data_IF_799602724414
#
_entry.id   IF_799602724414
#
_cell.length_a   1.000
_cell.length_b   1.000
_cell.length_c   1.000
_cell.angle_alpha   90.00
_cell.angle_beta   90.00
_cell.angle_gamma   90.00
#
_symmetry.space_group_name_H-M   'P 1'
#
loop_
_entity.id
_entity.type
_entity.pdbx_description
1 polymer ?
#
# COMPACT_ATOMS: atom_id res chain seq x y z
N UNK A 1 38.42 -42.04 1.07
CA UNK A 1 36.93 -42.10 1.05
C UNK A 1 36.37 -40.96 1.76
N UNK A 2 35.34 -40.43 1.84
CA UNK A 2 35.06 -39.48 2.51
C UNK A 2 33.64 -39.31 1.96
N UNK A 3 32.33 -39.91 2.56
CA UNK A 3 30.63 -39.28 1.79
C UNK A 3 30.41 -37.86 1.90
N UNK A 4 30.11 -38.06 0.49
CA UNK A 4 29.48 -36.23 0.11
C UNK A 4 28.04 -36.51 -0.61
N UNK A 5 27.25 -36.41 0.08
CA UNK A 5 25.92 -36.21 -0.33
C UNK A 5 24.90 -36.15 -1.24
N UNK A 6 23.92 -37.17 -1.34
CA UNK A 6 23.07 -37.34 -1.79
C UNK A 6 22.09 -36.02 -2.46
N UNK A 7 22.18 -35.47 -3.75
CA UNK A 7 21.73 -34.23 -3.99
C UNK A 7 20.22 -34.04 -3.69
N UNK A 8 19.22 -34.48 -3.25
CA UNK A 8 18.13 -35.04 -3.31
C UNK A 8 17.08 -34.25 -2.61
N UNK A 9 17.67 -33.22 -1.97
CA UNK A 9 16.64 -31.73 -1.21
C UNK A 9 17.08 -30.62 -1.06
N UNK A 10 16.89 -30.19 -2.35
CA UNK A 10 15.43 -29.60 -1.90
C UNK A 10 15.27 -29.00 -3.31
N UNK A 11 13.93 -29.74 -4.42
CA UNK A 11 13.34 -29.19 -5.00
C UNK A 11 12.21 -28.29 -4.10
N UNK A 12 12.27 -27.45 -3.69
CA UNK A 12 11.63 -26.98 -3.32
C UNK A 12 10.78 -26.43 -4.30
N UNK A 13 9.21 -26.48 -4.17
CA UNK A 13 7.86 -26.08 -5.49
C UNK A 13 8.57 -24.42 -5.48
N UNK A 14 8.65 -24.33 -6.69
CA UNK A 14 8.36 -23.17 -7.58
C UNK A 14 6.90 -23.10 -7.83
N UNK A 15 6.39 -22.52 -7.01
CA UNK A 15 4.82 -22.45 -7.87
C UNK A 15 4.88 -21.40 -8.86
N UNK A 16 4.94 -22.26 -10.04
CA UNK A 16 4.81 -21.55 -11.51
C UNK A 16 3.60 -20.48 -11.61
N UNK A 17 3.64 -19.78 -10.61
CA UNK A 17 2.44 -18.63 -10.47
C UNK A 17 3.13 -17.21 -10.10
N UNK A 18 4.48 -17.36 -10.61
CA UNK A 18 4.32 -15.46 -10.51
C UNK A 18 3.43 -14.64 -11.21
N UNK A 19 2.37 -14.78 -10.57
CA UNK A 19 1.69 -13.55 -10.77
C UNK A 19 2.16 -12.30 -9.93
N UNK A 20 2.65 -11.72 -11.32
CA UNK A 20 3.26 -10.48 -11.05
C UNK A 20 3.25 -9.60 -10.28
N UNK A 21 2.61 -9.06 -9.02
CA UNK A 21 2.30 -8.57 -8.00
C UNK A 21 2.56 -7.21 -8.05
N UNK A 22 2.13 -6.08 -9.20
CA UNK A 22 1.86 -5.03 -8.34
C UNK A 22 1.64 -4.65 -7.67
N UNK A 23 1.78 -4.11 -7.01
CA UNK A 23 1.41 -3.16 -5.30
C UNK A 23 0.54 -2.44 -5.77
N UNK A 24 -0.75 -2.27 -5.18
CA UNK A 24 -1.84 -1.20 -5.28
C UNK A 24 -2.34 -0.95 -4.04
N UNK A 25 -2.07 0.14 -3.74
CA UNK A 25 -2.93 1.04 -2.64
C UNK A 25 -4.19 2.18 -2.95
N UNK A 26 -4.88 1.39 -2.38
CA UNK A 26 -6.53 2.22 -2.34
C UNK A 26 -6.45 2.97 -1.21
N UNK A 27 -7.33 4.18 -1.78
CA UNK A 27 -7.10 5.44 -0.64
C UNK A 27 -8.15 6.03 -0.88
N UNK A 28 -9.39 5.72 -0.34
CA UNK A 28 -10.74 6.15 0.07
C UNK A 28 -11.00 7.21 0.37
N UNK A 29 -11.19 8.17 -0.46
CA UNK A 29 -11.85 9.35 0.46
C UNK A 29 -13.37 9.54 1.12
N UNK A 30 -14.06 8.83 0.61
CA UNK A 30 -15.43 8.64 1.32
C UNK A 30 -15.53 7.78 2.75
N UNK A 31 -14.27 7.04 3.01
CA UNK A 31 -14.22 6.32 4.47
C UNK A 31 -13.88 7.07 5.29
N UNK A 32 -13.10 8.14 5.17
CA UNK A 32 -12.58 9.13 5.78
C UNK A 32 -13.23 10.30 6.56
N UNK A 33 -13.53 9.94 7.64
CA UNK A 33 -14.31 11.67 8.47
C UNK A 33 -13.42 12.42 8.99
N UNK A 34 -13.66 13.40 8.62
CA UNK A 34 -12.78 14.51 9.06
C UNK A 34 -12.82 14.75 10.37
N UNK A 35 -14.41 14.62 10.68
CA UNK A 35 -14.38 14.71 12.16
C UNK A 35 -13.79 14.14 13.65
N UNK A 36 -13.56 12.69 12.88
CA UNK A 36 -12.68 11.82 14.06
C UNK A 36 -11.39 11.82 13.49
N UNK A 37 -11.29 11.75 12.54
CA UNK A 37 -9.33 11.79 12.01
C UNK A 37 -8.96 13.15 11.06
N UNK A 38 -7.39 13.49 11.85
CA UNK A 38 -7.07 14.86 11.24
C UNK A 38 -6.43 14.41 10.04
N UNK A 39 -6.07 15.30 8.57
CA UNK A 39 -5.27 15.24 7.60
C UNK A 39 -4.28 15.01 8.03
N UNK A 40 -3.52 15.29 9.10
CA UNK A 40 -1.59 14.78 10.13
C UNK A 40 -2.05 13.40 10.33
N UNK A 41 -2.99 13.04 11.24
CA UNK A 41 -2.85 11.71 11.28
C UNK A 41 -3.07 10.51 10.07
N UNK A 42 -4.23 11.20 9.36
CA UNK A 42 -4.29 10.29 7.98
C UNK A 42 -2.80 10.39 6.98
N UNK A 43 -2.06 11.17 6.67
CA UNK A 43 -0.69 11.65 6.34
C UNK A 43 0.35 10.84 6.99
N UNK A 44 0.19 10.67 8.33
CA UNK A 44 1.11 9.78 8.27
C UNK A 44 0.63 8.34 8.99
N UNK A 45 -0.14 7.85 8.41
CA UNK A 45 -0.52 6.64 8.29
C UNK A 45 -0.11 5.92 6.84
N UNK A 46 -0.44 7.46 5.66
CA UNK A 46 0.07 7.11 4.41
C UNK A 46 1.83 7.07 4.81
N UNK A 47 2.53 7.52 5.40
CA UNK A 47 3.63 7.45 5.08
C UNK A 47 4.43 6.41 6.04
N UNK A 48 3.86 6.03 7.16
CA UNK A 48 4.15 4.30 8.26
C UNK A 48 3.86 3.60 6.48
N UNK A 49 2.66 3.80 5.96
CA UNK A 49 2.71 2.60 4.59
C UNK A 49 3.77 2.33 3.71
N UNK A 50 3.28 3.94 3.11
CA UNK A 50 4.67 4.37 1.84
C UNK A 50 6.12 3.51 2.66
N UNK A 51 6.74 3.71 4.14
CA UNK A 51 7.71 3.25 4.81
C UNK A 51 7.86 1.39 4.72
N UNK A 52 6.64 0.59 4.90
CA UNK A 52 6.56 -0.54 4.71
C UNK A 52 6.84 -1.34 3.44
N UNK A 53 5.94 -0.55 2.23
CA UNK A 53 5.76 -0.56 0.83
C UNK A 53 7.42 -1.11 0.33
N UNK A 54 8.30 0.14 0.53
CA UNK A 54 8.80 0.62 0.53
C UNK A 54 10.21 -0.40 1.10
N UNK A 55 10.32 -1.21 1.61
CA UNK A 55 11.03 -2.25 2.36
C UNK A 55 11.03 -3.34 1.26
N UNK A 56 9.84 -3.54 0.93
CA UNK A 56 9.23 -4.60 -0.13
C UNK A 56 10.16 -4.97 -1.54
N UNK A 57 11.15 -5.59 -1.54
CA UNK A 57 12.44 -5.93 -2.59
C UNK A 57 11.15 -5.49 -4.14
N UNK A 58 10.31 -6.45 -4.55
CA UNK A 58 9.31 -6.67 -5.23
C UNK A 58 8.78 -5.26 -5.75
N UNK A 59 8.34 -4.26 -4.49
CA UNK A 59 7.99 -2.99 -4.79
C UNK A 59 9.14 -1.73 -5.35
N UNK A 60 10.20 -2.50 -4.95
CA UNK A 60 11.54 -1.61 -5.63
C UNK A 60 11.71 -1.72 -6.82
N UNK A 61 11.61 -3.46 -7.39
CA UNK A 61 11.86 -2.97 -8.76
C UNK A 61 10.94 -2.75 -9.62
N UNK A 62 9.57 -3.39 -9.07
CA UNK A 62 8.19 -3.47 -10.31
C UNK A 62 7.71 -1.49 -10.09
N UNK A 63 7.90 -1.48 -9.33
CA UNK A 63 6.93 0.34 -9.22
C UNK A 63 5.95 0.24 -8.28
N UNK A 64 5.62 1.17 -7.43
CA UNK A 64 3.89 1.18 -6.96
C UNK A 64 3.08 2.09 -7.96
N UNK A 65 1.83 1.29 -7.72
CA UNK A 65 0.46 1.77 -8.56
C UNK A 65 -0.36 2.22 -7.41
N UNK A 66 -1.02 3.37 -7.38
CA UNK A 66 -1.95 3.81 -6.14
C UNK A 66 -3.02 4.50 -6.96
N UNK A 67 -4.32 3.71 -6.71
CA UNK A 67 -5.56 4.06 -6.79
C UNK A 67 -6.31 5.38 -5.24
N UNK A 68 -6.20 6.62 -5.89
CA UNK A 68 -6.99 7.47 -5.03
C UNK A 68 -8.69 7.94 -5.71
N UNK A 69 -9.48 6.77 -4.98
CA UNK A 69 -10.75 7.21 -4.86
C UNK A 69 -11.24 8.72 -4.28
N UNK A 70 -11.46 9.35 -5.22
CA UNK A 70 -12.22 10.37 -4.41
C UNK A 70 -13.90 11.25 -4.23
N UNK A 71 -14.45 9.78 -4.21
CA UNK A 71 -15.78 9.78 -3.69
C UNK A 71 -16.26 9.67 -2.71
N UNK A 72 -17.12 10.67 -2.14
CA UNK A 72 -17.30 11.37 -0.93
C UNK A 72 -16.21 12.39 -0.22
N UNK A 73 -15.57 13.14 -1.25
CA UNK A 73 -14.41 13.99 -1.12
C UNK A 73 -15.70 15.20 -0.88
N UNK A 74 -15.04 16.12 0.44
CA UNK A 74 -16.27 17.31 0.63
C UNK A 74 -15.22 18.36 1.48
N UNK A 75 -16.30 19.89 1.29
CA UNK A 75 -15.36 20.35 1.77
C UNK A 75 -14.91 20.66 3.36
N UNK A 76 -15.44 19.51 4.26
CA UNK A 76 -14.70 18.90 5.58
C UNK A 76 -13.12 18.34 5.15
N UNK A 77 -13.13 17.91 4.09
CA UNK A 77 -11.66 17.44 3.85
C UNK A 77 -10.86 18.41 3.20
N UNK A 78 -11.33 19.25 2.46
CA UNK A 78 -10.48 20.31 2.07
C UNK A 78 -10.04 21.18 3.19
N UNK A 79 -10.94 21.58 3.73
CA UNK A 79 -10.68 22.73 5.14
C UNK A 79 -9.57 21.74 6.12
N UNK A 80 -9.19 21.04 6.28
CA UNK A 80 -8.41 19.97 6.73
C UNK A 80 -6.68 20.26 5.95
N UNK A 81 -6.61 20.27 4.89
CA UNK A 81 -5.49 20.73 4.30
C UNK A 81 -5.32 21.93 3.89
N UNK A 82 -4.42 22.48 4.69
CA UNK A 82 -3.98 23.46 5.16
C UNK A 82 -2.75 24.14 4.56
N UNK A 83 -2.00 24.80 4.18
CA UNK A 83 -0.48 25.03 3.26
C UNK A 83 0.16 24.35 3.81
N UNK A 84 0.40 24.39 5.15
CA UNK A 84 1.72 22.94 5.70
C UNK A 84 1.60 21.64 5.71
N UNK A 85 0.44 20.98 5.45
CA UNK A 85 0.02 19.74 5.34
C UNK A 85 0.23 19.60 3.56
N UNK A 86 -0.33 20.50 2.99
CA UNK A 86 0.12 20.63 1.34
C UNK A 86 1.50 20.59 0.85
N UNK A 87 2.18 21.23 1.36
CA UNK A 87 3.77 21.33 1.31
C UNK A 87 4.36 19.88 1.83
N UNK A 88 4.18 19.45 2.62
CA UNK A 88 4.50 18.21 3.38
C UNK A 88 4.02 17.19 2.04
N UNK A 89 2.90 16.79 1.66
CA UNK A 89 2.38 15.81 0.94
C UNK A 89 3.35 16.39 -0.77
N UNK A 90 3.23 17.64 -0.73
CA UNK A 90 3.73 17.98 -2.12
C UNK A 90 5.24 17.18 -1.99
N UNK A 91 5.89 17.32 -0.95
CA UNK A 91 7.39 17.21 -0.65
C UNK A 91 7.97 15.33 -0.78
N UNK A 92 6.81 14.65 -0.34
CA UNK A 92 6.99 13.22 -0.39
C UNK A 92 6.19 12.87 -1.88
N UNK A 93 5.10 13.69 -2.18
CA UNK A 93 5.48 13.07 -3.81
C UNK A 93 6.12 13.21 -4.62
N UNK A 94 7.01 14.54 -4.77
CA UNK A 94 8.19 15.02 -5.34
C UNK A 94 9.27 14.39 -5.45
N UNK A 95 9.77 13.75 -3.83
CA UNK A 95 10.72 13.70 -3.74
C UNK A 95 11.22 12.18 -3.76
N UNK A 96 9.90 11.55 -3.27
CA UNK A 96 10.22 10.08 -3.15
C UNK A 96 9.83 9.77 -3.81
N UNK A 97 9.20 9.64 -5.18
CA UNK A 97 8.52 9.00 -6.02
C UNK A 97 8.13 9.35 -7.42
N UNK A 98 8.83 8.98 -8.55
CA UNK A 98 8.74 9.39 -9.68
C UNK A 98 7.26 9.71 -10.36
N UNK A 99 5.86 9.93 -9.96
CA UNK A 99 4.68 9.59 -10.08
C UNK A 99 4.78 10.10 -11.28
N UNK A 100 3.24 9.43 -11.75
CA UNK A 100 2.82 9.50 -13.16
C UNK A 100 1.41 9.70 -12.80
N UNK A 101 0.37 10.87 -12.66
CA UNK A 101 -1.20 11.18 -12.26
C UNK A 101 -1.63 10.95 -13.63
N UNK A 102 -2.89 10.02 -13.18
CA UNK A 102 -3.67 10.40 -14.07
C UNK A 102 -5.18 10.29 -14.01
N UNK A 103 -6.18 11.08 -13.92
CA UNK A 103 -7.73 11.15 -13.98
C UNK A 103 -8.49 10.64 -14.66
N UNK A 104 -9.41 10.07 -13.88
CA UNK A 104 -10.12 8.66 -15.11
C UNK A 104 -11.96 9.17 -14.63
N UNK A 105 -11.79 10.31 -13.66
CA UNK A 105 -13.41 11.16 -13.98
C UNK A 105 -14.57 10.11 -13.35
N UNK A 106 -15.77 10.15 -13.31
CA UNK A 106 -16.77 9.42 -13.01
C UNK A 106 -16.98 8.12 -13.62
N UNK A 107 -16.73 7.98 -15.12
CA UNK A 107 -16.47 6.84 -15.69
C UNK A 107 -15.20 5.75 -15.92
N UNK A 108 -14.93 5.83 -14.46
CA UNK A 108 -13.36 5.15 -14.73
C UNK A 108 -13.33 3.68 -15.11
N UNK A 109 -14.05 3.31 -14.85
CA UNK A 109 -14.64 1.57 -14.82
C UNK A 109 -13.35 0.99 -16.03
N UNK A 110 -13.65 1.33 -17.46
CA UNK A 110 -12.86 0.85 -18.24
C UNK A 110 -11.62 1.71 -18.57
N UNK A 111 -11.34 2.71 -18.01
CA UNK A 111 -10.04 3.60 -18.18
C UNK A 111 -8.58 2.86 -17.09
N UNK A 112 -9.59 2.51 -15.92
CA UNK A 112 -8.76 2.13 -14.96
C UNK A 112 -8.11 0.33 -15.87
N UNK A 113 -8.99 -0.21 -16.30
CA UNK A 113 -8.41 -1.57 -16.81
C UNK A 113 -7.29 -1.38 -17.99
N UNK A 114 -7.33 -0.40 -18.43
CA UNK A 114 -6.12 0.09 -19.55
C UNK A 114 -4.48 -0.49 -18.15
N UNK A 115 -4.97 0.14 -16.77
CA UNK A 115 -3.53 0.77 -16.30
C UNK A 115 -3.53 -0.96 -14.95
N UNK A 116 -4.55 -1.99 -14.91
CA UNK A 116 -4.84 -2.38 -14.22
C UNK A 116 -5.21 -4.04 -14.35
N UNK A 117 -4.64 -4.52 -13.99
CA UNK A 117 -5.24 -6.15 -14.53
C UNK A 117 -6.49 -6.52 -14.07
N UNK A 118 -7.56 -7.17 -14.65
CA UNK A 118 -8.79 -7.53 -13.63
C UNK A 118 -8.77 -8.14 -12.56
N UNK A 119 -8.13 -9.25 -12.75
CA UNK A 119 -7.37 -9.96 -11.61
C UNK A 119 -7.38 -9.56 -10.07
N UNK A 120 -6.27 -8.05 -10.47
CA UNK A 120 -5.91 -7.43 -8.86
C UNK A 120 -6.82 -5.92 -8.54
N UNK A 121 -7.59 -6.13 -9.37
CA UNK A 121 -8.88 -4.82 -9.27
C UNK A 121 -9.83 -5.23 -8.78
N UNK A 122 -10.15 -4.53 -7.50
CA UNK A 122 -10.97 -4.81 -6.40
C UNK A 122 -12.75 -4.98 -7.67
N UNK A 123 -13.88 -5.52 -7.05
CA UNK A 123 -14.92 -5.60 -7.73
C UNK A 123 -15.38 -4.58 -7.79
N UNK A 124 -15.56 -3.32 -6.84
CA UNK A 124 -15.86 -2.41 -7.04
C UNK A 124 -15.56 -1.54 -7.79
N UNK A 125 -14.11 -1.75 -8.53
CA UNK A 125 -13.34 -0.94 -9.57
C UNK A 125 -13.96 -1.59 -10.94
N UNK A 126 -14.80 -2.70 -11.07
CA UNK A 126 -14.57 -3.25 -12.34
C UNK A 126 -14.09 -4.61 -12.24
N UNK A 127 -12.83 -5.22 -11.20
CA UNK A 127 -12.20 -6.34 -11.08
C UNK A 127 -12.75 -7.47 -10.74
N UNK A 128 -11.90 -8.73 -10.46
CA UNK A 128 -12.27 -9.67 -9.95
C UNK A 128 -11.19 -10.11 -8.80
N UNK A 129 -10.70 -9.22 -8.12
CA UNK A 129 -9.49 -8.99 -7.40
C UNK A 129 -10.18 -9.18 -5.61
N UNK A 130 -9.60 -9.24 -4.65
CA UNK A 130 -10.14 -9.14 -3.36
C UNK A 130 -10.78 -7.89 -3.02
N UNK A 131 -12.18 -8.04 -2.40
CA UNK A 131 -13.16 -6.68 -2.01
C UNK A 131 -12.05 -5.55 -1.38
N UNK A 132 -12.47 -4.39 -1.43
CA UNK A 132 -11.97 -3.34 -0.49
C UNK A 132 -11.88 -3.68 1.09
N UNK A 133 -12.88 -3.85 1.18
CA UNK A 133 -13.08 -4.32 2.92
C UNK A 133 -11.79 -5.54 3.40
N UNK A 134 -11.86 -6.33 2.59
CA UNK A 134 -10.85 -7.14 2.76
C UNK A 134 -9.42 -6.83 2.73
N UNK A 135 -9.14 -6.37 1.43
CA UNK A 135 -7.43 -5.60 1.30
C UNK A 135 -7.52 -4.86 2.42
N UNK A 136 -8.53 -3.60 3.18
CA UNK A 136 -7.95 -2.89 4.11
C UNK A 136 -7.86 -3.98 4.97
N UNK A 137 -8.60 -4.51 5.61
CA UNK A 137 -8.58 -5.65 6.75
C UNK A 137 -7.30 -6.39 7.12
N UNK A 138 -6.29 -6.39 5.55
CA UNK A 138 -5.79 -7.76 5.49
C UNK A 138 -4.43 -6.53 5.77
N UNK A 139 -4.17 -5.52 5.22
CA UNK A 139 -3.06 -4.48 5.51
C UNK A 139 -3.19 -4.31 6.50
N UNK A 140 -4.59 -3.76 7.64
CA UNK A 140 -4.47 -3.18 8.58
C UNK A 140 -4.07 -4.42 9.60
N UNK A 141 -4.17 -5.67 9.84
CA UNK A 141 -3.56 -6.57 10.21
C UNK A 141 -1.90 -6.53 10.22
N UNK A 142 -1.51 -6.57 8.59
CA UNK A 142 -0.33 -6.56 8.72
C UNK A 142 0.61 -5.43 9.37
N UNK A 143 -0.21 -4.39 9.63
CA UNK A 143 0.49 -2.69 9.90
C UNK A 143 0.36 -3.27 12.02
N UNK A 144 -0.53 -3.80 11.70
CA UNK A 144 -0.47 -4.16 13.03
C UNK A 144 0.39 -5.03 13.91
N UNK A 145 1.03 -6.30 13.02
CA UNK A 145 1.91 -7.21 13.20
C UNK A 145 3.22 -6.84 13.10
N UNK A 146 3.51 -5.60 12.09
CA UNK A 146 4.52 -4.88 11.98
C UNK A 146 5.08 -3.88 13.03
N UNK A 147 3.94 -3.13 13.93
CA UNK A 147 3.97 -2.54 14.76
C UNK A 147 4.59 -3.36 16.23
N UNK A 148 3.92 -4.16 16.22
CA UNK A 148 4.56 -5.30 17.55
C UNK A 148 5.69 -5.84 17.18
N UNK A 149 5.92 -6.32 16.19
CA UNK A 149 7.90 -7.05 15.99
C UNK A 149 8.62 -5.68 16.25
N UNK A 150 7.84 -4.67 15.91
CA UNK A 150 9.42 -3.13 16.18
C UNK A 150 9.13 -3.15 17.57
N UNK A 151 8.60 -2.66 18.40
CA UNK A 151 7.86 -2.57 19.54
C UNK A 151 8.48 -3.52 20.18
N UNK A 152 8.47 -4.83 20.06
CA UNK A 152 9.07 -5.82 20.96
C UNK A 152 10.98 -5.65 20.26
N UNK A 153 11.33 -5.81 19.32
CA UNK A 153 12.92 -5.03 18.86
C UNK A 153 13.14 -3.84 19.44
N UNK A 154 12.33 -3.25 19.62
CA UNK A 154 12.71 -1.73 20.48
C UNK A 154 13.02 -2.30 21.93
N UNK A 155 12.27 -3.13 22.53
CA UNK A 155 12.16 -3.68 23.97
C UNK A 155 13.29 -4.22 24.44
N UNK A 156 13.70 -5.12 23.84
CA UNK A 156 14.86 -6.13 23.44
C UNK A 156 16.08 -5.59 23.80
N UNK A 157 16.27 -4.20 22.79
CA UNK A 157 17.41 -3.53 22.44
C UNK A 157 17.72 -3.03 24.03
N UNK A 158 16.73 -2.16 24.55
CA UNK A 158 16.82 -1.92 26.13
C UNK A 158 17.23 -2.47 27.59
N UNK A 159 17.19 -3.86 26.68
CA UNK A 159 17.54 -5.15 28.13
C UNK A 159 19.39 -5.64 27.51
N UNK A 160 19.69 -5.18 27.02
CA UNK A 160 21.02 -5.23 26.51
C UNK A 160 21.95 -4.31 26.49
N UNK A 161 21.60 -3.11 27.38
CA UNK A 161 22.52 -2.11 27.20
C UNK A 161 22.40 -1.79 28.77
#
# INVERSE_FOLDING_TARGET
MPLFRDRTVDRVRKPSTVLLIMHIVFVSAGQWNPKDWTAFQVFRISLMTSELISMETETQMKGLKVIFDLQGWSLGHALQVNPSIARKISSVLSDSFPLKIHMHGSDYHDSLCDFFSPDILPPEYGGEGPGIEEACQDWTNHLFQMCYCLCLAGSNLSEDC
#
